data_IF_626828857515
#
_entry.id   IF_626828857515
#
_cell.length_a   1.000
_cell.length_b   1.000
_cell.length_c   1.000
_cell.angle_alpha   90.00
_cell.angle_beta   90.00
_cell.angle_gamma   90.00
#
_symmetry.space_group_name_H-M   'P 1'
#
loop_
_entity.id
_entity.type
_entity.pdbx_description
1 polymer ?
#
# COMPACT_ATOMS: atom_id res chain seq x y z
N UNK A 1 20.75 -14.41 9.55
CA UNK A 1 19.42 -14.76 9.48
C UNK A 1 19.30 -13.23 8.31
N UNK A 2 18.56 -13.73 6.90
CA UNK A 2 18.25 -12.66 6.33
C UNK A 2 16.79 -12.51 6.63
N UNK A 3 16.19 -11.49 6.58
CA UNK A 3 14.74 -11.16 6.96
C UNK A 3 14.65 -10.92 5.76
N UNK A 4 13.81 -12.31 5.33
CA UNK A 4 13.18 -12.28 4.00
C UNK A 4 11.63 -11.29 4.17
N UNK A 5 10.83 -11.32 5.35
CA UNK A 5 9.27 -10.67 5.89
C UNK A 5 9.73 -9.40 6.16
N UNK A 6 8.51 -9.24 6.67
CA UNK A 6 8.68 -7.14 7.51
C UNK A 6 9.22 -7.38 8.63
N UNK A 7 10.17 -6.37 8.84
CA UNK A 7 10.86 -6.22 10.39
C UNK A 7 9.63 -5.65 11.03
N UNK A 8 10.12 -5.83 12.44
CA UNK A 8 9.30 -5.30 13.77
C UNK A 8 9.01 -3.81 13.25
N UNK A 9 9.74 -2.72 12.36
CA UNK A 9 9.75 -1.36 12.08
C UNK A 9 8.53 -1.55 10.73
N UNK A 10 8.74 -2.47 9.87
CA UNK A 10 7.74 -2.66 8.87
C UNK A 10 6.53 -2.75 9.71
N UNK A 11 6.21 -3.56 10.67
CA UNK A 11 4.79 -3.95 10.99
C UNK A 11 4.03 -2.40 12.03
N UNK A 12 4.84 -1.63 12.21
CA UNK A 12 4.56 -0.86 12.76
C UNK A 12 3.88 0.49 11.90
N UNK A 13 4.98 0.52 11.05
CA UNK A 13 4.37 1.24 9.74
C UNK A 13 3.02 0.48 9.32
N UNK A 14 3.10 -0.68 8.93
CA UNK A 14 1.04 -1.85 8.14
C UNK A 14 0.07 -1.04 9.39
N UNK A 15 0.36 -1.20 10.74
CA UNK A 15 -0.52 -0.67 11.46
C UNK A 15 -0.86 0.74 11.67
N UNK A 16 -0.27 1.18 11.08
CA UNK A 16 -0.02 3.05 11.40
C UNK A 16 -1.04 3.32 10.21
N UNK A 17 -0.24 2.49 9.13
CA UNK A 17 -1.14 2.83 7.52
C UNK A 17 -2.44 2.51 7.63
N UNK A 18 -2.47 0.93 8.45
CA UNK A 18 -4.26 0.99 8.79
C UNK A 18 -5.01 1.72 9.37
N UNK A 19 -4.42 2.57 10.38
CA UNK A 19 -5.48 3.51 11.27
C UNK A 19 -5.89 4.54 10.24
N UNK A 20 -4.77 4.67 9.17
CA UNK A 20 -5.27 5.44 7.69
C UNK A 20 -6.38 5.15 7.03
N UNK A 21 -6.68 3.91 6.91
CA UNK A 21 -8.23 3.59 6.55
C UNK A 21 -7.51 2.24 5.17
N UNK A 22 -6.03 1.97 4.91
CA UNK A 22 -6.02 1.21 4.28
C UNK A 22 -6.14 -0.54 5.06
N UNK A 23 -6.36 -0.85 3.81
CA UNK A 23 -6.46 -2.30 4.40
C UNK A 23 -5.42 -2.73 5.03
N UNK A 24 -4.95 -4.14 5.43
CA UNK A 24 -4.03 -4.82 6.12
C UNK A 24 -3.59 -5.26 4.81
N UNK A 25 -3.82 -5.64 3.83
CA UNK A 25 -2.75 -6.62 2.62
C UNK A 25 -2.28 -5.35 1.84
N UNK A 26 -3.00 -4.10 1.61
CA UNK A 26 -3.17 -2.83 0.96
C UNK A 26 -1.23 -2.89 1.63
N UNK A 27 -1.35 -2.49 3.40
CA UNK A 27 -0.53 -1.80 4.01
C UNK A 27 0.98 -2.72 3.79
N UNK A 28 0.44 -4.06 3.96
CA UNK A 28 1.85 -5.44 4.07
C UNK A 28 2.45 -4.61 2.83
N UNK A 29 1.88 -4.99 1.44
CA UNK A 29 2.19 -4.64 0.53
C UNK A 29 3.10 -3.83 0.30
N UNK A 30 2.62 -2.62 0.68
CA UNK A 30 3.00 -1.24 0.28
C UNK A 30 4.19 -0.96 0.74
N UNK A 31 4.58 -1.28 2.11
CA UNK A 31 5.27 -1.56 3.46
C UNK A 31 6.63 -2.41 2.49
N UNK A 32 6.37 -3.28 1.94
CA UNK A 32 7.21 -4.50 1.25
C UNK A 32 7.76 -3.65 0.15
N UNK A 33 7.13 -2.99 -0.87
CA UNK A 33 7.77 -2.57 -1.88
C UNK A 33 8.50 -1.38 -1.75
N UNK A 34 8.12 -0.70 -0.28
CA UNK A 34 9.31 0.69 -0.14
C UNK A 34 10.99 0.06 -0.06
N UNK A 35 11.02 -1.20 -0.12
CA UNK A 35 12.58 -1.54 0.74
C UNK A 35 12.83 -2.37 -0.85
N UNK A 36 12.33 -2.55 -1.84
CA UNK A 36 12.51 -3.23 -2.89
C UNK A 36 12.74 -2.05 -4.49
N UNK A 37 13.80 -2.23 -5.11
CA UNK A 37 13.24 -1.49 -6.67
C UNK A 37 12.21 -1.96 -7.56
N UNK A 38 12.13 -3.21 -7.15
CA UNK A 38 11.27 -4.41 -7.97
C UNK A 38 11.01 -5.28 -7.13
N UNK A 39 10.30 -6.08 -7.42
CA UNK A 39 9.90 -7.21 -6.99
C UNK A 39 8.54 -8.18 -7.62
N UNK A 40 9.14 -9.26 -7.37
CA UNK A 40 7.62 -10.46 -7.67
C UNK A 40 6.35 -10.77 -6.91
N UNK A 41 5.52 -11.07 -7.68
CA UNK A 41 4.07 -11.35 -6.58
C UNK A 41 4.87 -12.66 -6.13
N UNK A 42 5.44 -13.40 -6.00
CA UNK A 42 5.98 -14.32 -5.38
C UNK A 42 7.00 -14.17 -4.12
N UNK A 43 7.45 -12.74 -4.51
CA UNK A 43 8.57 -12.26 -3.37
C UNK A 43 7.88 -11.60 -2.13
N UNK A 44 6.34 -10.92 -2.81
CA UNK A 44 5.33 -10.28 -2.53
C UNK A 44 5.12 -11.11 -0.98
N UNK A 45 4.37 -12.05 -1.66
CA UNK A 45 3.40 -13.09 -1.04
C UNK A 45 4.78 -13.96 0.17
N UNK A 46 5.93 -13.84 -0.30
CA UNK A 46 7.08 -14.90 0.70
C UNK A 46 7.03 -13.73 1.98
N UNK A 47 7.20 -12.84 1.50
CA UNK A 47 7.57 -11.51 2.93
C UNK A 47 6.47 -11.28 3.72
N UNK A 48 4.97 -10.84 2.93
CA UNK A 48 4.03 -10.75 3.84
C UNK A 48 3.25 -11.56 4.09
N UNK A 49 3.39 -13.18 4.13
CA UNK A 49 2.29 -14.28 4.07
C UNK A 49 1.01 -14.02 3.39
N UNK A 50 0.84 -13.19 2.50
CA UNK A 50 -0.36 -13.34 1.86
C UNK A 50 -0.41 -14.25 0.51
N UNK A 51 -1.56 -14.58 0.60
CA UNK A 51 -1.47 -15.88 -0.67
C UNK A 51 -1.67 -14.73 -2.31
N UNK A 52 -1.41 -15.66 -3.16
CA UNK A 52 -1.98 -15.16 -4.62
C UNK A 52 -2.80 -13.78 -4.69
N UNK A 53 -4.27 -14.77 -4.01
CA UNK A 53 -4.80 -13.43 -4.17
C UNK A 53 -5.63 -12.80 -3.71
N UNK A 54 -4.88 -12.68 -2.44
CA UNK A 54 -4.67 -11.25 -1.89
C UNK A 54 -3.69 -10.28 -2.65
N UNK A 55 -2.01 -10.88 -2.76
CA UNK A 55 -1.42 -9.87 -3.69
C UNK A 55 -1.86 -9.31 -4.55
N UNK A 56 -2.78 -10.16 -5.44
CA UNK A 56 -3.16 -9.67 -6.67
C UNK A 56 -4.43 -8.38 -6.61
N UNK A 57 -5.25 -8.73 -5.10
CA UNK A 57 -6.30 -7.89 -4.69
C UNK A 57 -5.59 -6.52 -4.30
N UNK A 58 -4.75 -6.75 -3.69
CA UNK A 58 -4.02 -5.53 -3.21
C UNK A 58 -3.03 -4.66 -3.79
N UNK A 59 -2.10 -5.50 -5.03
CA UNK A 59 -1.81 -4.50 -6.18
C UNK A 59 -2.71 -3.87 -6.88
N UNK A 60 -4.37 -4.72 -7.25
CA UNK A 60 -4.90 -3.74 -8.07
C UNK A 60 -5.26 -2.87 -7.40
N UNK A 61 -5.56 -2.25 -5.69
CA UNK A 61 -6.00 -1.63 -5.56
C UNK A 61 -4.93 -0.21 -4.86
N UNK A 62 -3.72 -0.81 -5.21
CA UNK A 62 -2.83 0.74 -5.06
C UNK A 62 -2.09 0.70 -6.42
N UNK A 63 -2.82 -0.40 -7.70
CA UNK A 63 -2.45 0.37 -8.83
C UNK A 63 -3.95 1.44 -9.18
N UNK A 64 -5.23 1.20 -8.64
CA UNK A 64 -6.05 2.15 -8.92
C UNK A 64 -5.95 3.46 -8.44
N UNK A 65 -4.74 3.95 -6.92
CA UNK A 65 -4.62 4.48 -6.30
C UNK A 65 -3.23 5.51 -7.16
N UNK A 66 -2.40 4.57 -7.95
CA UNK A 66 -1.24 4.97 -8.93
C UNK A 66 0.00 5.31 -8.28
N UNK A 67 -0.31 4.17 -6.98
CA UNK A 67 0.96 4.34 -6.32
C UNK A 67 2.30 3.02 -6.70
N UNK A 68 1.48 2.53 -7.52
CA UNK A 68 2.57 1.24 -7.78
C UNK A 68 2.17 0.82 -9.19
N UNK A 69 3.32 0.38 -9.48
CA UNK A 69 2.94 0.05 -11.22
C UNK A 69 3.41 -1.15 -11.10
N UNK A 70 3.48 -1.99 -12.50
CA UNK A 70 3.57 -3.29 -12.65
C UNK A 70 4.02 -3.73 -14.17
N UNK A 71 4.69 -4.43 -14.40
CA UNK A 71 5.48 -4.67 -15.81
C UNK A 71 5.83 -6.41 -15.97
N UNK A 72 5.28 -6.40 -17.53
CA UNK A 72 5.44 -7.96 -17.41
C UNK A 72 7.26 -7.89 -17.94
N UNK A 73 8.09 -8.86 -17.21
CA UNK A 73 9.35 -9.39 -17.42
C UNK A 73 9.15 -10.77 -18.64
N UNK A 74 9.74 -10.75 -19.96
CA UNK A 74 10.05 -11.73 -20.65
C UNK A 74 10.99 -12.59 -20.39
N UNK A 75 11.10 -13.81 -19.93
CA UNK A 75 11.55 -14.71 -19.69
C UNK A 75 12.42 -14.98 -20.98
N UNK A 76 13.83 -15.47 -20.95
CA UNK A 76 14.21 -16.04 -22.44
C UNK A 76 13.75 -17.69 -22.05
N UNK A 77 13.19 -17.99 -23.43
CA UNK A 77 13.18 -19.54 -23.21
C UNK A 77 11.25 -19.77 -22.68
N UNK A 78 10.99 -20.57 -22.34
CA UNK A 78 9.56 -21.35 -21.68
C UNK A 78 9.21 -20.52 -20.61
N UNK A 79 7.90 -20.29 -20.51
CA UNK A 79 7.12 -20.16 -19.21
C UNK A 79 6.27 -18.79 -19.43
N UNK A 80 5.61 -18.51 -18.50
CA UNK A 80 4.77 -17.31 -18.32
C UNK A 80 5.26 -16.18 -18.13
N UNK A 81 5.32 -14.78 -18.81
CA UNK A 81 5.39 -13.55 -18.61
C UNK A 81 5.43 -13.62 -16.53
N UNK A 82 6.85 -12.92 -15.98
CA UNK A 82 6.41 -12.99 -14.51
C UNK A 82 6.24 -11.37 -14.61
N UNK A 83 5.52 -11.11 -13.42
CA UNK A 83 5.30 -9.70 -13.50
C UNK A 83 6.22 -9.16 -12.25
N UNK A 84 6.70 -7.95 -12.66
CA UNK A 84 7.54 -7.19 -11.73
C UNK A 84 6.86 -6.01 -11.01
N UNK A 85 6.94 -5.73 -10.07
CA UNK A 85 5.79 -4.52 -9.40
C UNK A 85 6.85 -3.92 -8.51
N UNK A 86 6.86 -2.75 -8.16
CA UNK A 86 7.01 -1.65 -7.87
C UNK A 86 6.88 -0.57 -7.75
N UNK A 87 6.84 0.47 -6.33
CA UNK A 87 6.15 1.65 -6.45
C UNK A 87 6.66 2.53 -7.81
N UNK A 88 5.56 3.70 -7.87
CA UNK A 88 4.94 4.10 -8.86
C UNK A 88 5.32 5.80 -8.63
N UNK A 89 5.62 5.93 -7.40
CA UNK A 89 5.59 7.22 -6.65
C UNK A 89 6.71 6.97 -5.28
N UNK A 90 7.51 7.53 -5.25
CA UNK A 90 8.18 7.87 -3.75
C UNK A 90 7.74 7.63 -2.73
N UNK A 91 7.50 6.71 -1.61
CA UNK A 91 7.16 6.64 -0.39
C UNK A 91 6.96 7.54 0.15
N UNK A 92 7.79 8.56 0.64
CA UNK A 92 7.71 9.47 1.53
C UNK A 92 6.48 10.53 0.95
N UNK A 93 6.17 10.65 -0.95
CA UNK A 93 5.52 11.24 -1.76
C UNK A 93 3.76 10.79 -1.48
N UNK A 94 3.56 9.16 -1.11
CA UNK A 94 2.92 8.27 -0.79
C UNK A 94 2.26 9.03 0.63
N UNK A 95 3.13 9.30 1.41
CA UNK A 95 2.95 9.73 2.78
C UNK A 95 2.98 10.92 2.92
N UNK A 96 3.12 11.71 2.24
CA UNK A 96 2.35 13.21 1.83
C UNK A 96 1.24 13.34 1.08
N UNK A 97 0.57 12.25 0.40
CA UNK A 97 -0.87 11.89 0.07
C UNK A 97 -1.57 11.16 1.45
N UNK A 98 -1.35 10.87 1.93
CA UNK A 98 -1.97 10.20 3.10
C UNK A 98 -2.40 11.06 3.80
N UNK A 99 -1.40 12.00 4.13
CA UNK A 99 -1.43 13.00 5.35
C UNK A 99 -2.71 14.06 4.80
N UNK A 100 -2.53 14.46 3.41
CA UNK A 100 -3.31 15.15 2.95
C UNK A 100 -4.85 14.92 3.10
N UNK A 101 -4.95 13.35 2.72
CA UNK A 101 -6.14 13.10 3.02
C UNK A 101 -6.88 13.09 4.34
N UNK A 102 -5.80 12.68 4.96
CA UNK A 102 -6.29 12.92 6.95
C UNK A 102 -6.45 14.14 7.07
N UNK A 103 -5.87 15.26 6.52
CA UNK A 103 -6.29 16.21 7.11
C UNK A 103 -7.40 16.62 6.50
N UNK A 104 -8.22 16.55 5.60
CA UNK A 104 -9.15 16.62 4.77
C UNK A 104 -10.21 16.14 5.39
N UNK A 105 -9.74 14.69 6.55
CA UNK A 105 -10.87 14.26 6.85
C UNK A 105 -11.08 14.71 8.34
N UNK A 106 -10.01 15.38 8.83
CA UNK A 106 -10.27 16.43 9.93
C UNK A 106 -11.32 17.59 9.83
N UNK A 107 -11.21 18.27 8.43
CA UNK A 107 -11.42 19.51 8.28
C UNK A 107 -13.07 19.14 8.08
N UNK A 108 -13.25 17.80 7.84
CA UNK A 108 -15.01 17.41 7.13
C UNK A 108 -15.26 17.16 8.72
N UNK A 109 -14.97 16.59 9.24
CA UNK A 109 -15.37 16.81 10.50
C UNK A 109 -16.06 17.66 11.32
N UNK A 110 -14.84 18.23 11.54
CA UNK A 110 -15.28 20.15 11.83
C UNK A 110 -16.41 21.12 11.59
N UNK A 111 -16.35 20.67 9.77
CA UNK A 111 -17.32 21.44 8.91
C UNK A 111 -18.75 20.74 9.41
N UNK A 112 -19.18 19.36 9.79
CA UNK A 112 -20.10 18.71 9.93
C UNK A 112 -20.69 19.02 11.35
N UNK A 113 -19.44 18.99 12.69
CA UNK A 113 -19.68 19.66 13.66
C UNK A 113 -20.16 20.69 13.85
N UNK A 114 -19.85 21.87 13.11
CA UNK A 114 -20.25 23.05 12.90
C UNK A 114 -21.64 23.14 11.73
N UNK A 115 -22.08 22.68 11.58
CA UNK A 115 -23.17 22.63 11.03
C UNK A 115 -24.22 21.38 12.10
N UNK A 116 -24.17 20.88 12.59
CA UNK A 116 -24.80 20.17 13.49
C UNK A 116 -25.05 21.28 14.48
N UNK A 117 -24.16 21.83 15.20
CA UNK A 117 -24.35 23.20 15.85
C UNK A 117 -25.17 24.42 15.51
N UNK A 118 -25.32 24.60 13.96
CA UNK A 118 -25.72 25.43 13.54
C UNK A 118 -27.36 25.63 13.34
N UNK A 119 -27.85 23.95 13.04
CA UNK A 119 -29.16 23.40 12.47
C UNK A 119 -29.57 23.32 14.26
N UNK A 120 -28.88 23.15 14.83
CA UNK A 120 -29.60 22.26 16.13
C UNK A 120 -30.11 23.37 17.15
N UNK A 121 -29.84 24.91 16.76
CA UNK A 121 -30.25 26.31 17.34
C UNK A 121 -31.95 26.24 17.47
#
# INVERSE_FOLDING_TARGET
MTDKGLTKKDEMLVELLMKTGLSKNMAKTLVFLRKKEETTSVEIESATSLRQPEVSIAMQELRRRKWVSKRDIKKEGKGRPVHSNKLAVPFEKIMDIIEAEERKKIETIENNVKQLKELAK
#
